data_IF_327457823663
#
_entry.id   IF_327457823663
#
_cell.length_a   1.000
_cell.length_b   1.000
_cell.length_c   1.000
_cell.angle_alpha   90.00
_cell.angle_beta   90.00
_cell.angle_gamma   90.00
#
_symmetry.space_group_name_H-M   'P 1'
#
loop_
_entity.id
_entity.type
_entity.pdbx_description
1 polymer ?
#
# COMPACT_ATOMS: atom_id res chain seq x y z
N UNK A 1 4.43 10.26 16.53
CA UNK A 1 4.51 11.76 15.58
C UNK A 1 4.05 11.20 14.11
N UNK A 2 4.15 9.91 13.66
CA UNK A 2 3.81 9.24 12.59
C UNK A 2 2.16 9.22 12.59
N UNK A 3 1.64 9.28 13.34
CA UNK A 3 0.51 8.86 13.27
C UNK A 3 -0.87 10.04 12.99
N UNK A 4 0.62 11.24 13.61
CA UNK A 4 -0.28 13.08 12.99
C UNK A 4 -0.15 12.90 11.60
N UNK A 5 1.07 13.05 11.28
CA UNK A 5 1.26 12.76 9.71
C UNK A 5 0.25 12.10 8.80
N UNK A 6 0.01 10.85 9.10
CA UNK A 6 -0.65 10.02 8.60
C UNK A 6 -1.91 10.50 8.42
N UNK A 7 -2.56 11.27 9.58
CA UNK A 7 -3.75 11.78 9.76
C UNK A 7 -4.34 13.03 8.67
N UNK A 8 -2.69 13.98 8.80
CA UNK A 8 -2.42 14.94 7.61
C UNK A 8 -3.26 14.37 6.68
N UNK A 9 -2.20 13.68 6.16
CA UNK A 9 -2.16 13.11 4.49
C UNK A 9 -3.57 12.73 4.25
N UNK A 10 -4.60 12.11 4.95
CA UNK A 10 -6.18 12.22 4.52
C UNK A 10 -6.51 13.40 4.34
N UNK A 11 -6.27 14.50 5.29
CA UNK A 11 -6.76 15.76 4.98
C UNK A 11 -6.42 16.36 3.45
N UNK A 12 -4.79 15.80 2.86
CA UNK A 12 -4.29 16.50 2.37
C UNK A 12 -4.53 15.95 0.65
N UNK A 13 -5.22 14.58 0.94
CA UNK A 13 -6.30 13.97 -0.36
C UNK A 13 -6.09 12.74 -0.63
N UNK A 14 -5.21 11.72 0.22
CA UNK A 14 -5.11 10.65 0.43
C UNK A 14 -6.78 10.28 1.08
N UNK A 15 -7.95 10.44 0.55
CA UNK A 15 -9.66 9.65 1.12
C UNK A 15 -10.13 8.88 -0.47
N UNK A 16 -11.36 8.36 0.34
CA UNK A 16 -11.69 8.14 -0.59
C UNK A 16 -12.92 8.71 -1.00
N UNK A 17 -13.06 10.03 -0.23
CA UNK A 17 -13.69 11.31 -0.55
C UNK A 17 -13.26 11.67 -1.74
N UNK A 18 -11.75 11.60 -1.82
CA UNK A 18 -10.60 12.99 -2.96
C UNK A 18 -10.46 11.81 -4.41
N UNK A 19 -10.04 10.71 -3.71
CA UNK A 19 -9.40 9.99 -4.78
C UNK A 19 -10.72 9.95 -6.05
N UNK A 20 -11.51 10.25 -5.92
CA UNK A 20 -12.42 10.40 -7.38
C UNK A 20 -12.57 11.53 -8.09
N UNK A 21 -12.10 12.63 -7.08
CA UNK A 21 -12.30 14.32 -7.37
C UNK A 21 -10.91 14.59 -8.20
N UNK A 22 -10.32 13.74 -8.24
CA UNK A 22 -8.34 13.81 -8.54
C UNK A 22 -8.68 14.58 -9.83
N UNK A 23 -8.45 15.86 -10.29
CA UNK A 23 -7.92 16.94 -11.58
C UNK A 23 -6.93 16.38 -12.32
N UNK A 24 -7.25 15.87 -14.00
CA UNK A 24 -6.33 15.50 -14.88
C UNK A 24 -6.03 16.92 -15.61
N UNK A 25 -4.73 17.06 -16.38
CA UNK A 25 -4.08 18.16 -16.90
C UNK A 25 -5.11 18.80 -17.91
N UNK A 26 -6.36 18.43 -18.61
CA UNK A 26 -6.99 19.00 -18.94
C UNK A 26 -8.91 19.45 -18.54
N UNK A 27 -7.99 19.66 -17.14
CA UNK A 27 -9.51 20.31 -16.23
C UNK A 27 -11.41 19.35 -16.81
N UNK A 28 -10.82 18.12 -17.14
CA UNK A 28 -12.00 17.12 -17.58
C UNK A 28 -12.09 16.64 -16.53
N UNK A 29 -13.83 16.71 -15.51
CA UNK A 29 -13.48 15.90 -14.36
C UNK A 29 -14.16 14.33 -15.24
N UNK A 30 -14.20 13.65 -14.57
CA UNK A 30 -14.42 12.06 -14.47
C UNK A 30 -13.44 11.33 -15.10
N UNK A 31 -11.86 11.34 -15.01
CA UNK A 31 -11.55 9.58 -15.33
C UNK A 31 -12.01 9.00 -14.09
N UNK A 32 -12.32 7.73 -14.32
CA UNK A 32 -12.51 6.65 -13.47
C UNK A 32 -11.28 6.64 -12.75
N UNK A 33 -10.80 7.24 -11.82
CA UNK A 33 -9.12 7.41 -11.17
C UNK A 33 -9.01 5.48 -10.25
N UNK A 34 -10.31 4.54 -10.38
CA UNK A 34 -9.84 3.29 -9.65
C UNK A 34 -10.53 2.21 -10.74
N UNK A 35 -10.32 1.41 -10.68
CA UNK A 35 -10.72 -0.04 -11.07
C UNK A 35 -10.75 -1.10 -9.96
N UNK A 36 -12.23 -2.15 -10.02
CA UNK A 36 -12.18 -3.63 -9.27
C UNK A 36 -11.42 -4.07 -10.08
N UNK A 37 -10.73 -4.99 -9.33
CA UNK A 37 -10.17 -6.62 -10.24
C UNK A 37 -10.55 -7.93 -8.64
N UNK A 38 -11.08 -8.80 -8.94
CA UNK A 38 -10.65 -9.78 -8.00
C UNK A 38 -9.23 -10.23 -8.28
N UNK A 39 -8.55 -9.99 -6.77
CA UNK A 39 -7.61 -10.74 -6.53
C UNK A 39 -7.64 -11.49 -4.87
N UNK A 40 -6.74 -12.93 -5.66
CA UNK A 40 -7.00 -13.92 -4.71
C UNK A 40 -8.05 -14.42 -4.10
N UNK A 41 -9.30 -13.96 -5.03
CA UNK A 41 -10.71 -14.48 -4.80
C UNK A 41 -11.86 -13.29 -4.14
N UNK A 42 -10.76 -12.11 -4.23
CA UNK A 42 -11.32 -10.81 -3.34
C UNK A 42 -11.54 -9.79 -4.37
N UNK A 43 -12.63 -9.06 -4.54
CA UNK A 43 -12.75 -7.52 -5.36
C UNK A 43 -11.91 -6.74 -4.47
N UNK A 44 -10.79 -6.43 -5.17
CA UNK A 44 -10.15 -5.37 -4.20
C UNK A 44 -10.20 -3.65 -5.38
N UNK A 45 -10.21 -2.71 -4.74
CA UNK A 45 -10.01 -1.71 -5.20
C UNK A 45 -8.72 -0.85 -5.68
N UNK A 46 -8.70 -0.88 -6.75
CA UNK A 46 -7.08 -0.22 -7.44
C UNK A 46 -6.94 1.29 -7.80
N UNK A 47 -6.11 2.11 -7.39
CA UNK A 47 -5.92 3.24 -7.82
C UNK A 47 -5.13 3.10 -9.55
N UNK A 48 -5.40 3.23 -10.41
CA UNK A 48 -5.06 3.84 -11.77
C UNK A 48 -4.53 4.56 -11.98
N UNK A 49 -4.48 5.56 -11.31
CA UNK A 49 -3.85 7.40 -11.82
C UNK A 49 -2.39 7.44 -12.00
N UNK A 50 -1.94 8.29 -13.00
CA UNK A 50 -0.94 8.11 -13.96
C UNK A 50 0.25 7.90 -13.07
N UNK A 51 0.58 8.53 -12.28
CA UNK A 51 1.85 8.97 -11.34
C UNK A 51 1.91 7.02 -10.77
N UNK A 52 0.62 7.08 -10.02
CA UNK A 52 0.55 5.40 -8.95
C UNK A 52 0.93 4.73 -9.68
N UNK A 53 0.49 4.95 -10.83
CA UNK A 53 0.49 2.95 -12.13
C UNK A 53 1.58 2.76 -12.27
N UNK A 54 2.63 4.54 -12.93
CA UNK A 54 3.50 3.96 -13.54
C UNK A 54 4.72 3.75 -12.43
N UNK A 55 4.84 4.56 -10.95
CA UNK A 55 5.89 3.72 -10.15
C UNK A 55 5.40 2.06 -9.47
N UNK A 56 3.70 2.57 -9.54
CA UNK A 56 3.79 0.63 -9.12
C UNK A 56 4.37 -0.33 -10.13
N UNK A 57 4.58 -0.42 -11.49
CA UNK A 57 4.70 -0.93 -12.19
C UNK A 57 6.02 -1.28 -12.68
N UNK A 58 7.00 -0.36 -12.35
CA UNK A 58 8.41 0.28 -11.84
C UNK A 58 8.78 -0.69 -10.50
N UNK A 59 8.02 -0.06 -9.06
CA UNK A 59 8.37 -1.09 -8.11
C UNK A 59 8.48 -2.08 -8.07
N UNK A 60 7.52 -3.04 -8.44
CA UNK A 60 7.36 -4.32 -8.46
C UNK A 60 7.57 -5.41 -9.38
N UNK A 61 8.49 -4.42 -10.50
CA UNK A 61 8.68 -5.16 -11.64
C UNK A 61 7.53 -5.63 -12.64
N UNK A 62 6.13 -5.19 -12.30
CA UNK A 62 4.90 -5.88 -13.00
C UNK A 62 3.97 -4.88 -14.08
N UNK A 63 4.64 -4.76 -15.79
CA UNK A 63 4.27 -4.21 -16.76
C UNK A 63 2.83 -4.24 -16.73
N UNK A 64 1.99 -5.27 -16.36
CA UNK A 64 0.76 -6.15 -16.97
C UNK A 64 -0.23 -5.64 -14.92
N UNK A 65 0.33 -4.51 -14.51
CA UNK A 65 -0.45 -4.26 -13.30
C UNK A 65 -1.05 -2.94 -14.03
N UNK A 66 -2.55 -3.23 -13.36
CA UNK A 66 -3.51 -2.30 -14.16
C UNK A 66 -3.91 -1.21 -13.29
N UNK A 67 -3.32 -1.84 -11.71
CA UNK A 67 -3.77 -0.05 -10.14
C UNK A 67 -3.06 -0.83 -9.49
N UNK A 68 -2.28 0.36 -8.43
CA UNK A 68 -2.41 -0.38 -6.56
C UNK A 68 -3.33 -0.37 -5.67
N UNK A 69 -3.47 -1.68 -5.64
CA UNK A 69 -4.32 -2.01 -4.66
C UNK A 69 -4.36 -1.23 -3.13
N UNK A 70 -5.46 -0.86 -3.03
CA UNK A 70 -6.36 -0.36 -1.86
C UNK A 70 -6.07 -1.27 -0.73
N UNK A 71 -6.48 -0.75 0.63
CA UNK A 71 -6.36 -2.06 1.86
C UNK A 71 -8.02 -2.53 1.72
N UNK A 72 -8.78 -3.25 1.47
CA UNK A 72 -9.87 -3.90 1.41
C UNK A 72 -9.77 -4.58 3.07
N UNK A 73 -10.67 -3.98 3.78
CA UNK A 73 -11.11 -4.70 5.26
C UNK A 73 -12.40 -4.95 5.16
N UNK A 74 -13.31 -6.04 5.81
CA UNK A 74 -14.53 -6.55 5.34
C UNK A 74 -15.82 -5.53 6.23
N UNK A 75 -16.17 -4.77 5.35
CA UNK A 75 -17.05 -4.04 5.89
C UNK A 75 -16.78 -2.35 6.53
N UNK A 76 -16.15 -1.71 5.90
CA UNK A 76 -15.80 -0.20 6.06
C UNK A 76 -14.97 -0.26 5.05
N UNK A 77 -16.07 1.19 4.34
CA UNK A 77 -15.64 1.85 3.40
C UNK A 77 -13.97 3.16 4.45
N UNK A 78 -13.87 2.80 5.46
CA UNK A 78 -12.50 4.11 5.36
C UNK A 78 -11.49 3.16 4.76
N UNK A 79 -11.71 2.20 4.59
CA UNK A 79 -10.46 1.11 4.63
C UNK A 79 -9.54 1.27 2.78
N UNK A 80 -10.39 2.11 2.14
CA UNK A 80 -10.38 2.56 0.93
C UNK A 80 -9.28 3.90 0.79
N UNK A 81 -8.77 4.20 1.71
CA UNK A 81 -7.93 5.31 1.91
C UNK A 81 -6.57 4.77 2.24
N UNK A 82 -6.02 3.47 2.38
CA UNK A 82 -5.19 2.83 2.68
C UNK A 82 -4.29 2.32 1.40
N UNK A 83 -3.07 2.41 1.83
CA UNK A 83 -2.59 1.29 0.65
C UNK A 83 -2.36 0.05 1.09
N UNK A 84 -2.56 -1.59 0.50
CA UNK A 84 -3.18 -2.46 0.47
C UNK A 84 -2.07 -2.84 1.54
N UNK A 85 -1.72 -3.53 3.18
CA UNK A 85 -0.64 -3.54 4.07
C UNK A 85 0.44 -4.71 3.66
N UNK A 86 -0.59 -5.72 2.92
CA UNK A 86 0.18 -7.23 2.46
C UNK A 86 0.72 -7.04 0.93
N UNK A 87 0.86 -5.80 0.44
CA UNK A 87 1.81 -5.48 -1.20
C UNK A 87 2.99 -4.56 -0.65
N UNK A 88 2.74 -3.99 0.13
CA UNK A 88 3.81 -2.49 0.58
C UNK A 88 3.49 -2.19 2.22
N UNK A 89 4.45 -2.91 3.02
CA UNK A 89 4.43 -2.96 4.35
C UNK A 89 5.56 -1.88 5.08
N UNK A 90 5.29 -1.15 6.03
CA UNK A 90 5.99 -0.01 6.61
C UNK A 90 5.82 0.84 5.53
N UNK A 91 4.95 1.36 4.78
CA UNK A 91 4.38 2.54 4.11
C UNK A 91 3.35 3.12 4.84
N UNK A 92 3.86 4.69 5.17
CA UNK A 92 3.05 5.25 6.54
C UNK A 92 1.55 5.83 5.98
N UNK A 93 0.81 5.11 4.99
CA UNK A 93 -0.66 5.26 4.67
C UNK A 93 -1.24 3.72 4.79
N UNK A 94 -0.17 2.63 5.21
CA UNK A 94 -1.01 1.45 5.85
C UNK A 94 -2.15 1.76 6.81
N UNK A 95 -2.98 1.34 6.35
CA UNK A 95 -3.88 0.91 7.65
C UNK A 95 -3.35 0.00 9.38
N UNK A 96 -2.52 -0.95 8.93
CA UNK A 96 -1.81 -1.31 10.15
C UNK A 96 -0.08 -0.82 10.02
N UNK A 97 -0.68 0.49 11.13
CA UNK A 97 0.80 1.34 11.03
C UNK A 97 1.74 0.49 11.77
N UNK A 98 2.92 0.47 11.39
CA UNK A 98 4.24 -0.04 12.46
C UNK A 98 5.05 0.75 13.52
N UNK A 99 4.80 -0.26 14.76
CA UNK A 99 5.51 1.10 15.75
C UNK A 99 6.89 1.70 15.52
N UNK A 100 7.89 0.95 14.68
CA UNK A 100 9.09 1.33 14.55
C UNK A 100 8.90 2.29 13.73
N UNK A 101 9.22 2.24 12.35
CA UNK A 101 9.72 3.04 11.36
C UNK A 101 8.41 2.88 9.92
N UNK A 102 7.52 3.65 10.04
CA UNK A 102 7.01 3.83 8.73
C UNK A 102 7.75 5.10 7.39
N UNK A 103 7.40 4.52 6.42
CA UNK A 103 8.68 5.46 5.19
C UNK A 103 6.95 5.74 4.42
N UNK A 104 6.91 7.35 4.35
CA UNK A 104 6.88 8.59 3.05
C UNK A 104 7.39 7.71 1.70
N UNK A 105 6.91 7.00 0.95
CA UNK A 105 7.21 6.36 -0.19
C UNK A 105 6.73 7.01 -1.26
N UNK A 106 7.56 6.70 -2.50
CA UNK A 106 7.26 7.04 -3.70
C UNK A 106 5.68 6.66 -3.76
N UNK A 107 5.14 5.63 -3.39
CA UNK A 107 3.34 5.77 -3.62
C UNK A 107 2.47 6.62 -2.98
N UNK A 108 3.06 7.16 -1.46
CA UNK A 108 2.06 8.59 -1.25
C UNK A 108 2.40 8.98 -2.46
N UNK A 109 3.43 9.66 -2.02
CA UNK A 109 3.82 11.04 -2.95
C UNK A 109 3.57 11.46 -4.48
N UNK A 110 3.24 9.38 -5.01
CA UNK A 110 2.78 10.18 -6.44
C UNK A 110 1.10 10.08 -6.10
N UNK A 111 0.34 9.72 -5.40
CA UNK A 111 -0.83 9.42 -5.36
C UNK A 111 -1.23 11.57 -4.86
N UNK A 112 -0.58 11.80 -4.07
CA UNK A 112 -0.68 13.22 -4.14
C UNK A 112 -0.50 14.15 -5.01
N UNK A 113 0.80 13.88 -5.75
CA UNK A 113 1.10 14.40 -7.59
C UNK A 113 -0.23 14.35 -8.32
N UNK A 114 -0.96 13.43 -8.09
CA UNK A 114 -2.30 12.59 -9.19
C UNK A 114 -3.43 13.77 -9.01
N UNK A 115 -3.31 14.00 -7.29
CA UNK A 115 -4.63 15.01 -6.82
C UNK A 115 -4.36 15.98 -7.81
N UNK A 116 -3.69 16.95 -8.13
CA UNK A 116 -3.60 18.20 -8.72
C UNK A 116 -3.91 19.45 -7.87
N UNK A 117 -4.10 19.01 -6.44
CA UNK A 117 -3.93 19.74 -5.44
C UNK A 117 -2.62 20.86 -5.60
N UNK A 118 -1.93 20.05 -5.46
CA UNK A 118 0.12 20.75 -5.53
C UNK A 118 0.76 20.81 -6.44
N UNK A 119 1.24 22.31 -6.72
CA UNK A 119 1.82 22.33 -7.81
C UNK A 119 3.19 21.58 -8.14
N UNK A 120 3.87 20.78 -6.71
CA UNK A 120 5.11 20.23 -6.92
C UNK A 120 4.84 19.59 -5.76
N UNK A 121 5.59 18.58 -5.84
CA UNK A 121 6.06 17.39 -4.23
C UNK A 121 7.24 16.95 -4.68
N UNK A 122 8.58 17.70 -3.91
CA UNK A 122 9.86 17.73 -3.58
C UNK A 122 10.17 15.73 -3.77
N UNK A 123 10.99 15.17 -4.70
CA UNK A 123 11.25 13.93 -4.82
C UNK A 123 11.97 13.35 -4.11
N UNK A 124 13.04 14.36 -3.57
CA UNK A 124 13.90 14.14 -2.71
C UNK A 124 13.29 13.73 -0.77
N UNK A 125 12.09 13.80 -1.11
CA UNK A 125 11.90 13.42 0.33
C UNK A 125 11.41 12.59 0.14
N UNK A 126 11.22 11.34 -0.56
CA UNK A 126 10.66 10.23 -0.64
C UNK A 126 11.55 9.14 -0.78
N UNK A 127 11.10 8.68 0.59
CA UNK A 127 11.78 7.15 1.20
C UNK A 127 11.92 5.62 0.62
N UNK A 128 13.25 5.27 0.59
CA UNK A 128 13.30 4.22 0.03
C UNK A 128 12.62 2.69 0.69
N UNK A 129 11.82 1.92 -0.24
CA UNK A 129 11.11 0.90 0.40
C UNK A 129 11.66 -0.38 -0.33
N UNK A 130 11.90 -2.04 0.51
CA UNK A 130 11.87 -2.71 -0.31
C UNK A 130 11.38 -3.69 -0.18
N UNK A 131 10.55 -3.70 0.59
CA UNK A 131 9.11 -4.43 0.72
C UNK A 131 8.39 -5.04 -0.40
N UNK A 132 8.52 -5.72 -1.34
CA UNK A 132 8.02 -6.47 -2.55
C UNK A 132 8.65 -5.68 -3.65
N UNK A 133 9.77 -4.78 -3.80
CA UNK A 133 10.19 -4.25 -4.50
C UNK A 133 10.81 -5.49 -5.14
N UNK A 134 10.66 -5.39 -6.55
CA UNK A 134 11.08 -6.05 -7.64
C UNK A 134 10.47 -7.74 -7.69
N UNK A 135 9.21 -8.15 -6.74
CA UNK A 135 8.99 -9.35 -6.48
C UNK A 135 8.37 -9.23 -7.81
N UNK A 136 7.63 -8.90 -8.93
CA UNK A 136 7.35 -9.03 -10.13
C UNK A 136 5.42 -9.14 -9.61
N UNK A 137 4.73 -9.07 -10.52
CA UNK A 137 3.18 -9.37 -10.21
C UNK A 137 3.00 -10.66 -9.35
N UNK A 138 3.53 -11.40 -9.79
CA UNK A 138 3.29 -12.92 -8.51
C UNK A 138 2.47 -12.58 -7.20
N UNK A 139 3.54 -11.03 -6.92
CA UNK A 139 3.35 -10.84 -5.32
C UNK A 139 2.22 -9.80 -5.04
N UNK A 140 1.76 -9.01 -6.17
CA UNK A 140 -0.03 -8.49 -5.83
C UNK A 140 -0.97 -9.19 -6.56
N UNK A 141 -0.63 -10.01 -7.60
CA UNK A 141 -2.05 -10.61 -8.35
C UNK A 141 -1.35 -11.87 -8.21
N UNK A 142 -1.02 -12.50 -7.52
CA UNK A 142 -0.66 -13.64 -7.69
C UNK A 142 -1.00 -14.84 -6.20
N UNK A 143 0.03 -15.70 -5.82
CA UNK A 143 -0.92 -16.12 -3.87
C UNK A 143 0.54 -16.13 -3.06
N UNK A 144 0.12 -15.56 -2.36
CA UNK A 144 0.86 -15.31 -1.22
C UNK A 144 1.98 -16.89 -0.92
N UNK A 145 2.97 -16.50 -0.78
CA UNK A 145 4.25 -17.85 -0.41
C UNK A 145 4.78 -17.28 0.79
N UNK A 146 4.61 -18.22 1.42
CA UNK A 146 5.17 -17.84 2.45
C UNK A 146 6.79 -18.57 2.48
N UNK A 147 7.23 -18.72 1.93
CA UNK A 147 8.81 -19.03 1.35
C UNK A 147 9.36 -17.51 1.10
N UNK A 148 8.83 -16.54 0.59
CA UNK A 148 8.62 -15.17 0.35
C UNK A 148 9.21 -14.69 1.64
N UNK A 149 10.07 -13.50 1.96
CA UNK A 149 10.46 -13.04 3.46
C UNK A 149 9.10 -11.92 3.42
N UNK A 150 8.78 -11.53 2.80
CA UNK A 150 7.54 -10.90 2.65
C UNK A 150 6.43 -11.19 3.22
N UNK A 151 6.06 -12.83 3.24
CA UNK A 151 5.19 -13.22 3.79
C UNK A 151 5.75 -14.29 5.33
N UNK A 152 4.99 -14.33 6.23
CA UNK A 152 5.61 -15.20 7.15
C UNK A 152 5.06 -16.89 7.44
N UNK A 153 5.64 -17.30 7.67
CA UNK A 153 4.88 -18.89 8.59
C UNK A 153 4.96 -18.51 9.82
N UNK A 154 3.26 -18.83 9.99
CA UNK A 154 3.42 -18.59 11.70
C UNK A 154 4.06 -20.00 12.40
N UNK A 155 4.08 -21.25 12.36
CA UNK A 155 5.31 -21.74 12.49
C UNK A 155 6.79 -21.52 12.57
N UNK A 156 7.27 -21.60 12.00
CA UNK A 156 8.65 -21.09 11.85
C UNK A 156 9.40 -19.99 11.93
N UNK A 157 8.59 -18.56 11.80
CA UNK A 157 8.92 -17.42 11.51
C UNK A 157 8.43 -16.44 13.07
N UNK A 158 7.24 -17.39 13.52
CA UNK A 158 7.02 -16.30 14.95
C UNK A 158 8.17 -15.73 15.78
N UNK A 159 8.15 -14.77 16.26
CA UNK A 159 9.39 -14.40 16.89
C UNK A 159 10.54 -13.75 16.42
N UNK A 160 10.88 -14.06 15.01
CA UNK A 160 11.81 -13.83 14.40
C UNK A 160 11.60 -11.92 14.46
N UNK A 161 12.88 -11.22 13.32
CA UNK A 161 12.86 -10.14 12.83
C UNK A 161 11.58 -9.50 12.07
N UNK A 162 11.18 -8.81 12.22
CA UNK A 162 10.43 -7.81 10.73
C UNK A 162 11.12 -7.94 9.36
N UNK A 163 10.38 -7.59 8.78
CA UNK A 163 11.00 -7.47 7.22
C UNK A 163 12.33 -6.73 6.96
N UNK A 164 12.06 -5.48 8.09
CA UNK A 164 13.41 -4.59 7.82
C UNK A 164 14.15 -4.80 9.07
N UNK A 165 14.00 -5.64 10.17
CA UNK A 165 15.00 -6.18 11.07
C UNK A 165 15.04 -4.77 11.69
N UNK A 166 14.06 -3.78 11.68
CA UNK A 166 14.04 -2.79 13.20
C UNK A 166 13.40 -3.73 14.56
N UNK A 167 13.02 -4.93 14.30
CA UNK A 167 12.23 -5.78 15.49
C UNK A 167 11.57 -6.80 15.47
N UNK A 168 11.41 -7.61 16.91
CA UNK A 168 10.80 -8.38 16.76
C UNK A 168 8.99 -8.74 16.56
N UNK A 169 8.57 -9.34 15.63
CA UNK A 169 7.43 -9.57 15.39
C UNK A 169 6.52 -10.55 15.36
N UNK A 170 4.85 -11.06 15.59
CA UNK A 170 4.26 -12.05 15.48
C UNK A 170 3.96 -12.45 14.47
N UNK A 171 4.07 -13.48 13.98
CA UNK A 171 2.93 -14.13 12.43
C UNK A 171 1.31 -14.20 12.66
N UNK A 172 0.71 -13.00 12.33
CA UNK A 172 -0.55 -13.09 11.86
C UNK A 172 -1.43 -13.02 10.81
N UNK A 173 -2.24 -13.99 11.00
CA UNK A 173 -2.71 -15.08 9.83
C UNK A 173 -4.48 -13.71 9.79
N UNK A 174 -4.47 -13.23 8.82
CA UNK A 174 -6.24 -13.77 8.11
C UNK A 174 -6.38 -11.90 8.56
N UNK A 175 -5.88 -10.69 9.30
CA UNK A 175 -6.48 -9.84 9.35
C UNK A 175 -6.93 -8.58 8.31
N UNK A 176 -6.79 -8.95 7.15
CA UNK A 176 -6.64 -7.75 5.87
C UNK A 176 -7.96 -8.32 4.67
N UNK A 177 -8.39 -9.27 4.60
CA UNK A 177 -9.22 -9.74 3.75
C UNK A 177 -8.84 -9.87 2.52
N UNK A 178 -6.93 -11.07 2.73
CA UNK A 178 -6.06 -10.95 1.93
C UNK A 178 -5.88 -12.70 2.06
N UNK A 179 -6.68 -13.63 1.60
CA UNK A 179 -6.67 -14.90 1.65
C UNK A 179 -5.52 -15.58 0.90
N UNK A 180 -4.78 -16.35 2.42
CA UNK A 180 -3.30 -16.72 2.36
C UNK A 180 -2.47 -16.10 2.57
N UNK A 181 -2.26 -14.86 2.78
CA UNK A 181 -1.27 -14.00 3.20
C UNK A 181 -1.31 -13.59 4.30
N UNK A 182 -0.42 -14.14 5.09
CA UNK A 182 -0.21 -13.84 6.65
C UNK A 182 1.12 -12.89 6.64
N UNK A 183 0.75 -12.02 7.22
CA UNK A 183 1.23 -10.75 7.63
C UNK A 183 1.72 -10.72 9.05
N UNK A 184 3.22 -9.96 9.25
CA UNK A 184 3.93 -9.48 10.17
C UNK A 184 3.58 -8.65 10.99
N UNK A 185 3.49 -8.39 12.21
CA UNK A 185 2.79 -7.63 13.06
C UNK A 185 4.13 -7.08 14.15
N UNK A 186 4.73 -6.14 14.13
CA UNK A 186 5.37 -5.67 15.13
C UNK A 186 5.16 -5.64 16.93
N UNK A 187 5.90 -6.40 17.81
CA UNK A 187 5.76 -6.01 19.32
C UNK A 187 5.67 -4.75 19.56
N UNK A 188 5.14 -4.06 20.15
CA UNK A 188 5.21 -2.72 20.59
C UNK A 188 5.74 -2.73 22.28
N UNK A 189 6.92 -2.54 22.52
CA UNK A 189 7.42 -2.05 23.77
C UNK A 189 7.05 -1.34 24.29
#
# INVERSE_FOLDING_TARGET
MEIVIHEMTHVLGFSNSDIPKQLTSNESTHIDNTITQKIRGVDNLLIKTPNVLKFAREYFGCFTLVGMPLQNSIGNDSDDSHWKNTDIQNEYMNLLMTPNQAYFSGFTANLLRDTGFYTQINKNMEEQMFYGKGASCEHVMGKCDSTKREFCNPKTDDGLCDYYHHGQFSCSVRKLNDPGCNTLYTYVN
#
